data_IF_464985977055
#
_entry.id   IF_464985977055
#
_cell.length_a   1.000
_cell.length_b   1.000
_cell.length_c   1.000
_cell.angle_alpha   90.00
_cell.angle_beta   90.00
_cell.angle_gamma   90.00
#
_symmetry.space_group_name_H-M   'P 1'
#
loop_
_entity.id
_entity.type
_entity.pdbx_description
1 polymer ?
2 non-polymer ?
3 non-polymer ?
4 water ?
#
# COMPACT_ATOMS: atom_id res chain seq x y z
N UNK A 22 -21.51 9.96 -13.47
CA UNK A 22 -21.12 10.85 -14.55
C UNK A 22 -20.32 12.03 -14.07
N UNK A 23 -19.50 12.59 -14.96
CA UNK A 23 -18.66 13.73 -14.61
C UNK A 23 -19.09 14.95 -15.42
N UNK A 24 -18.82 16.17 -14.91
CA UNK A 24 -18.16 16.50 -13.63
C UNK A 24 -19.03 16.16 -12.43
N UNK A 25 -18.38 15.95 -11.28
CA UNK A 25 -19.06 15.54 -10.06
C UNK A 25 -18.72 16.53 -8.96
N UNK A 26 -19.74 17.08 -8.33
CA UNK A 26 -19.53 18.04 -7.23
C UNK A 26 -19.32 17.27 -5.94
N UNK A 27 -18.17 17.49 -5.29
CA UNK A 27 -17.81 16.81 -4.04
C UNK A 27 -17.48 17.88 -3.03
N UNK A 28 -18.48 18.28 -2.24
CA UNK A 28 -18.29 19.41 -1.36
C UNK A 28 -17.94 20.63 -2.18
N UNK A 29 -16.86 21.31 -1.78
CA UNK A 29 -16.36 22.49 -2.47
C UNK A 29 -15.44 22.15 -3.64
N UNK A 30 -15.39 20.88 -4.04
CA UNK A 30 -14.52 20.44 -5.11
C UNK A 30 -15.37 19.92 -6.26
N UNK A 31 -14.87 20.12 -7.47
CA UNK A 31 -15.48 19.56 -8.66
C UNK A 31 -14.50 18.59 -9.28
N UNK A 32 -14.85 17.30 -9.28
CA UNK A 32 -14.04 16.30 -9.96
C UNK A 32 -14.46 16.31 -11.43
N UNK A 33 -13.55 16.72 -12.29
CA UNK A 33 -13.89 16.91 -13.70
C UNK A 33 -13.94 15.59 -14.45
N UNK A 34 -13.20 14.59 -14.00
CA UNK A 34 -13.17 13.33 -14.70
C UNK A 34 -11.99 12.49 -14.23
N UNK A 35 -11.91 11.31 -14.82
CA UNK A 35 -10.84 10.34 -14.61
C UNK A 35 -10.29 10.00 -15.99
N UNK A 36 -9.09 10.47 -16.28
CA UNK A 36 -8.48 10.27 -17.59
C UNK A 36 -7.57 9.05 -17.56
N UNK A 37 -7.75 8.16 -18.53
CA UNK A 37 -7.03 6.90 -18.59
C UNK A 37 -5.96 6.97 -19.67
N UNK A 38 -4.85 6.29 -19.41
CA UNK A 38 -3.71 6.28 -20.33
C UNK A 38 -3.26 4.88 -20.71
N UNK A 39 -3.82 3.84 -20.09
CA UNK A 39 -3.37 2.45 -20.29
C UNK A 39 -1.88 2.30 -20.09
N UNK A 40 -1.36 2.99 -19.08
CA UNK A 40 0.05 2.92 -18.67
C UNK A 40 1.02 3.36 -19.75
N UNK A 41 0.54 4.02 -20.81
CA UNK A 41 1.41 4.65 -21.79
C UNK A 41 1.84 6.02 -21.26
N UNK A 42 3.14 6.16 -21.01
CA UNK A 42 3.66 7.36 -20.35
C UNK A 42 3.38 8.63 -21.15
N UNK A 43 3.56 8.57 -22.47
CA UNK A 43 3.35 9.75 -23.30
C UNK A 43 1.87 10.11 -23.41
N UNK A 44 0.99 9.11 -23.32
CA UNK A 44 -0.44 9.40 -23.23
C UNK A 44 -0.80 9.98 -21.88
N UNK A 45 -0.18 9.49 -20.81
CA UNK A 45 -0.38 10.10 -19.50
C UNK A 45 0.04 11.56 -19.49
N UNK A 46 1.20 11.85 -20.09
CA UNK A 46 1.66 13.24 -20.17
C UNK A 46 0.71 14.08 -21.00
N UNK A 47 0.26 13.55 -22.14
CA UNK A 47 -0.65 14.28 -23.01
C UNK A 47 -1.97 14.58 -22.29
N UNK A 48 -2.52 13.60 -21.56
CA UNK A 48 -3.74 13.84 -20.80
C UNK A 48 -3.60 15.02 -19.85
N UNK A 49 -2.44 15.13 -19.19
CA UNK A 49 -2.21 16.26 -18.29
C UNK A 49 -2.16 17.57 -19.07
N UNK A 50 -1.49 17.56 -20.23
CA UNK A 50 -1.36 18.78 -21.03
C UNK A 50 -2.70 19.24 -21.59
N UNK A 51 -3.52 18.32 -22.08
CA UNK A 51 -4.82 18.74 -22.60
C UNK A 51 -5.75 19.19 -21.47
N UNK A 52 -5.63 18.59 -20.28
CA UNK A 52 -6.40 19.05 -19.13
C UNK A 52 -6.10 20.50 -18.82
N UNK A 53 -4.81 20.86 -18.75
CA UNK A 53 -4.45 22.25 -18.45
C UNK A 53 -4.98 23.19 -19.53
N UNK A 54 -4.93 22.75 -20.79
CA UNK A 54 -5.33 23.61 -21.89
C UNK A 54 -6.85 23.79 -21.94
N UNK A 55 -7.61 22.71 -21.77
CA UNK A 55 -9.06 22.81 -21.86
C UNK A 55 -9.71 23.28 -20.56
N UNK A 56 -9.04 23.10 -19.42
CA UNK A 56 -9.60 23.48 -18.11
C UNK A 56 -8.66 24.46 -17.43
N UNK A 57 -8.64 25.72 -17.89
CA UNK A 57 -7.70 26.69 -17.31
C UNK A 57 -7.93 26.96 -15.83
N UNK A 58 -9.08 26.61 -15.28
CA UNK A 58 -9.32 26.81 -13.85
C UNK A 58 -8.99 25.60 -13.01
N UNK A 59 -8.40 24.55 -13.58
CA UNK A 59 -8.15 23.34 -12.80
C UNK A 59 -7.16 23.66 -11.68
N UNK A 60 -7.43 23.12 -10.49
CA UNK A 60 -6.70 23.47 -9.28
C UNK A 60 -5.81 22.35 -8.76
N UNK A 61 -6.13 21.09 -9.02
CA UNK A 61 -5.33 19.98 -8.53
C UNK A 61 -5.41 18.82 -9.52
N UNK A 62 -4.25 18.23 -9.83
CA UNK A 62 -4.15 17.02 -10.64
C UNK A 62 -3.69 15.88 -9.74
N UNK A 63 -4.31 14.71 -9.88
CA UNK A 63 -4.10 13.61 -8.95
C UNK A 63 -3.70 12.37 -9.75
N UNK A 64 -2.54 11.81 -9.43
CA UNK A 64 -2.07 10.58 -10.06
C UNK A 64 -2.42 9.39 -9.19
N UNK A 65 -3.28 8.51 -9.71
CA UNK A 65 -3.77 7.38 -8.94
C UNK A 65 -2.79 6.21 -8.90
N UNK A 66 -1.99 6.01 -9.94
CA UNK A 66 -0.96 4.99 -9.94
C UNK A 66 0.43 5.62 -9.91
N UNK A 67 1.42 4.77 -9.61
CA UNK A 67 2.77 5.24 -9.31
C UNK A 67 3.34 6.13 -10.41
N UNK A 68 3.07 5.80 -11.68
CA UNK A 68 3.66 6.52 -12.81
C UNK A 68 2.93 7.80 -13.17
N UNK A 69 1.68 7.97 -12.70
CA UNK A 69 0.88 9.10 -13.17
C UNK A 69 1.42 10.43 -12.68
N UNK A 70 1.92 10.49 -11.45
CA UNK A 70 2.40 11.77 -10.92
C UNK A 70 3.65 12.24 -11.67
N UNK A 71 4.61 11.36 -11.97
CA UNK A 71 5.74 11.82 -12.82
C UNK A 71 5.32 12.36 -14.17
N UNK A 72 4.26 11.81 -14.77
CA UNK A 72 3.81 12.29 -16.08
C UNK A 72 2.95 13.54 -15.97
N UNK A 73 2.26 13.70 -14.84
CA UNK A 73 1.61 14.97 -14.55
C UNK A 73 2.65 16.09 -14.49
N UNK A 74 3.75 15.85 -13.77
CA UNK A 74 4.80 16.87 -13.66
C UNK A 74 5.43 17.15 -15.03
N UNK A 75 5.65 16.10 -15.83
CA UNK A 75 6.13 16.31 -17.20
C UNK A 75 5.16 17.19 -17.99
N UNK A 76 3.86 16.95 -17.87
CA UNK A 76 2.90 17.78 -18.58
C UNK A 76 2.88 19.20 -18.06
N UNK A 77 3.04 19.38 -16.76
CA UNK A 77 3.11 20.73 -16.20
C UNK A 77 4.35 21.46 -16.69
N UNK A 78 5.49 20.76 -16.80
CA UNK A 78 6.71 21.41 -17.29
C UNK A 78 6.56 21.85 -18.74
N UNK A 79 5.97 21.00 -19.58
CA UNK A 79 5.79 21.36 -20.98
C UNK A 79 4.82 22.53 -21.14
N UNK A 80 3.88 22.69 -20.23
CA UNK A 80 2.92 23.78 -20.25
C UNK A 80 3.38 24.99 -19.43
N UNK A 81 4.60 24.96 -18.89
CA UNK A 81 5.14 26.03 -18.06
C UNK A 81 4.24 26.33 -16.86
N UNK A 82 3.75 25.28 -16.21
CA UNK A 82 2.71 25.42 -15.18
C UNK A 82 3.10 24.82 -13.84
N UNK A 83 4.35 24.36 -13.68
CA UNK A 83 4.84 23.90 -12.38
C UNK A 83 4.57 24.96 -11.33
N UNK A 84 3.95 24.55 -10.22
CA UNK A 84 3.64 25.47 -9.15
C UNK A 84 2.38 26.28 -9.35
N UNK A 85 1.78 26.26 -10.55
CA UNK A 85 0.53 26.96 -10.79
C UNK A 85 -0.69 26.08 -10.55
N UNK A 86 -0.50 24.77 -10.45
CA UNK A 86 -1.55 23.81 -10.17
C UNK A 86 -1.01 22.84 -9.12
N UNK A 87 -1.87 22.46 -8.17
CA UNK A 87 -1.43 21.52 -7.14
C UNK A 87 -1.41 20.10 -7.70
N UNK A 88 -0.57 19.26 -7.07
CA UNK A 88 -0.39 17.87 -7.50
C UNK A 88 -0.37 16.98 -6.26
N UNK A 89 -1.16 15.91 -6.29
CA UNK A 89 -1.18 14.90 -5.25
C UNK A 89 -1.09 13.55 -5.96
N UNK A 90 -0.36 12.61 -5.36
CA UNK A 90 -0.16 11.31 -5.99
C UNK A 90 -0.21 10.12 -5.06
N UNK A 91 0.07 8.94 -5.61
CA UNK A 91 0.24 7.71 -4.86
C UNK A 91 1.65 7.17 -5.10
N UNK A 92 2.18 6.45 -4.10
CA UNK A 92 3.44 5.72 -4.18
C UNK A 92 4.65 6.65 -4.22
N UNK A 93 5.85 6.08 -4.24
CA UNK A 93 7.05 6.86 -4.03
C UNK A 93 8.02 6.75 -5.20
N UNK A 94 7.52 6.90 -6.42
CA UNK A 94 8.40 7.00 -7.57
C UNK A 94 9.42 8.11 -7.32
N UNK A 95 10.67 7.95 -7.76
CA UNK A 95 11.69 8.97 -7.48
C UNK A 95 11.36 10.35 -8.01
N UNK A 96 10.62 10.46 -9.13
CA UNK A 96 10.20 11.77 -9.59
C UNK A 96 9.09 12.34 -8.71
N UNK A 97 8.33 11.48 -8.05
CA UNK A 97 7.30 11.97 -7.14
C UNK A 97 7.93 12.56 -5.88
N UNK A 98 8.92 11.86 -5.32
CA UNK A 98 9.61 12.36 -4.13
C UNK A 98 10.42 13.62 -4.44
N UNK A 99 11.06 13.66 -5.62
CA UNK A 99 11.74 14.88 -6.03
C UNK A 99 10.77 16.05 -6.12
N UNK A 100 9.55 15.80 -6.63
CA UNK A 100 8.55 16.85 -6.71
C UNK A 100 8.07 17.34 -5.35
N UNK A 101 7.99 16.42 -4.37
CA UNK A 101 7.65 16.84 -3.03
C UNK A 101 8.75 17.74 -2.46
N UNK A 102 10.01 17.40 -2.72
CA UNK A 102 11.13 18.15 -2.17
C UNK A 102 11.26 19.53 -2.79
N UNK A 103 10.98 19.66 -4.09
CA UNK A 103 11.02 20.99 -4.71
C UNK A 103 9.65 21.69 -4.72
N UNK A 104 8.68 21.15 -3.98
CA UNK A 104 7.37 21.77 -3.73
C UNK A 104 6.44 21.79 -4.92
N UNK A 105 6.74 21.07 -6.01
CA UNK A 105 5.78 21.00 -7.11
C UNK A 105 4.71 19.95 -6.88
N UNK A 106 4.95 18.99 -5.98
CA UNK A 106 3.96 18.01 -5.55
C UNK A 106 3.66 18.26 -4.09
N UNK A 107 2.37 18.39 -3.75
CA UNK A 107 2.02 18.64 -2.35
C UNK A 107 2.29 17.42 -1.48
N UNK A 108 1.86 16.24 -1.91
CA UNK A 108 2.18 15.04 -1.17
C UNK A 108 1.74 13.79 -1.90
N UNK A 109 2.06 12.65 -1.28
CA UNK A 109 1.74 11.36 -1.87
C UNK A 109 1.39 10.36 -0.76
N UNK A 110 0.63 9.34 -1.13
CA UNK A 110 0.18 8.28 -0.24
C UNK A 110 0.93 7.00 -0.58
N UNK A 111 1.65 6.43 0.38
CA UNK A 111 2.45 5.24 0.12
C UNK A 111 2.02 4.11 1.04
N UNK A 112 2.34 2.88 0.62
CA UNK A 112 2.15 1.69 1.43
C UNK A 112 3.36 1.49 2.34
N UNK A 113 3.23 0.56 3.28
CA UNK A 113 4.27 0.29 4.27
C UNK A 113 4.64 -1.19 4.26
N UNK A 114 5.33 -1.66 3.21
CA UNK A 114 5.75 -3.07 3.20
C UNK A 114 6.59 -3.48 4.41
N UNK A 115 7.37 -2.56 4.97
CA UNK A 115 8.15 -2.89 6.16
C UNK A 115 7.23 -3.38 7.29
N UNK A 116 6.09 -2.72 7.47
CA UNK A 116 5.14 -3.10 8.50
C UNK A 116 4.43 -4.40 8.15
N UNK A 117 4.31 -4.73 6.86
CA UNK A 117 3.77 -6.02 6.48
C UNK A 117 4.63 -7.15 7.04
N UNK A 118 5.94 -7.07 6.81
CA UNK A 118 6.83 -8.10 7.33
C UNK A 118 6.91 -8.07 8.85
N UNK A 119 7.08 -6.88 9.43
CA UNK A 119 7.28 -6.78 10.87
C UNK A 119 6.07 -7.30 11.65
N UNK A 120 4.87 -6.87 11.25
CA UNK A 120 3.66 -7.23 11.99
C UNK A 120 3.30 -8.69 11.79
N UNK A 121 3.50 -9.22 10.58
CA UNK A 121 3.32 -10.65 10.33
C UNK A 121 4.14 -11.48 11.33
N UNK A 122 5.43 -11.16 11.45
CA UNK A 122 6.27 -11.88 12.41
C UNK A 122 5.77 -11.65 13.83
N UNK A 123 5.44 -10.39 14.16
CA UNK A 123 5.00 -10.07 15.50
C UNK A 123 3.76 -10.87 15.89
N UNK A 124 2.76 -10.90 15.02
CA UNK A 124 1.48 -11.51 15.37
C UNK A 124 1.54 -13.03 15.35
N UNK A 125 2.28 -13.60 14.39
CA UNK A 125 2.50 -15.05 14.39
C UNK A 125 3.29 -15.50 15.63
N UNK A 126 4.31 -14.74 16.02
CA UNK A 126 5.05 -15.10 17.23
C UNK A 126 4.18 -14.96 18.46
N UNK A 127 3.31 -13.95 18.50
CA UNK A 127 2.41 -13.77 19.64
C UNK A 127 1.42 -14.93 19.76
N UNK A 128 0.85 -15.38 18.63
CA UNK A 128 -0.07 -16.52 18.67
C UNK A 128 0.66 -17.80 19.04
N UNK A 129 1.84 -18.01 18.44
CA UNK A 129 2.61 -19.20 18.78
C UNK A 129 2.88 -19.30 20.28
N UNK A 130 2.92 -18.16 20.98
CA UNK A 130 3.19 -18.12 22.41
C UNK A 130 1.92 -18.04 23.24
N UNK A 131 0.76 -18.32 22.64
CA UNK A 131 -0.50 -18.33 23.36
C UNK A 131 -1.22 -17.00 23.41
N UNK A 132 -0.54 -15.90 23.11
CA UNK A 132 -1.19 -14.60 23.13
C UNK A 132 -2.29 -14.49 22.09
N UNK A 133 -3.13 -13.49 22.26
CA UNK A 133 -4.24 -13.25 21.36
C UNK A 133 -3.94 -12.06 20.45
N UNK A 134 -4.42 -12.14 19.22
CA UNK A 134 -4.34 -11.06 18.25
C UNK A 134 -5.78 -10.60 18.00
N UNK A 135 -6.07 -9.36 18.39
CA UNK A 135 -7.41 -8.79 18.21
C UNK A 135 -7.68 -8.60 16.73
N UNK A 136 -8.57 -9.41 16.18
CA UNK A 136 -8.92 -9.40 14.76
C UNK A 136 -10.43 -9.24 14.65
N UNK A 137 -10.92 -8.31 13.84
CA UNK A 137 -12.37 -8.08 13.75
C UNK A 137 -13.07 -9.22 13.03
N UNK A 138 -14.40 -9.18 13.11
CA UNK A 138 -15.22 -10.22 12.49
C UNK A 138 -14.98 -10.31 10.99
N UNK A 139 -14.62 -9.19 10.34
CA UNK A 139 -14.27 -9.22 8.93
C UNK A 139 -13.03 -10.08 8.66
N UNK A 140 -12.25 -10.37 9.69
CA UNK A 140 -11.02 -11.09 9.50
C UNK A 140 -9.92 -10.31 8.82
N UNK A 141 -10.04 -8.99 8.75
CA UNK A 141 -9.01 -8.15 8.12
C UNK A 141 -8.40 -7.10 9.07
N UNK A 142 -7.08 -7.01 9.05
CA UNK A 142 -6.35 -5.99 9.79
C UNK A 142 -5.72 -5.04 8.78
N UNK A 143 -6.06 -3.76 8.87
CA UNK A 143 -5.60 -2.77 7.92
C UNK A 143 -4.27 -2.20 8.39
N UNK A 144 -3.21 -2.44 7.62
CA UNK A 144 -1.93 -1.80 7.81
C UNK A 144 -2.05 -0.38 7.28
N UNK A 145 -1.75 0.65 8.08
CA UNK A 145 -2.00 2.02 7.64
C UNK A 145 -1.09 2.43 6.48
N UNK A 146 -1.65 3.22 5.57
CA UNK A 146 -0.88 3.97 4.60
C UNK A 146 0.04 4.96 5.32
N UNK A 147 0.92 5.59 4.56
CA UNK A 147 1.70 6.70 5.06
C UNK A 147 1.52 7.90 4.13
N UNK A 148 1.24 9.08 4.71
CA UNK A 148 1.13 10.33 3.96
C UNK A 148 2.48 11.06 4.00
N UNK A 149 3.01 11.38 2.82
CA UNK A 149 4.29 12.06 2.69
C UNK A 149 4.04 13.44 2.12
N UNK A 150 4.47 14.49 2.83
CA UNK A 150 4.42 15.86 2.35
C UNK A 150 5.79 16.48 2.45
N UNK A 151 5.91 17.74 2.00
CA UNK A 151 7.17 18.44 2.14
C UNK A 151 7.62 18.56 3.59
N UNK A 152 6.67 18.52 4.52
CA UNK A 152 6.99 18.70 5.94
C UNK A 152 7.64 17.48 6.55
N UNK A 153 7.35 16.28 6.05
CA UNK A 153 7.87 15.07 6.66
C UNK A 153 8.66 14.21 5.69
N UNK A 154 8.98 14.71 4.49
CA UNK A 154 9.62 13.85 3.50
C UNK A 154 11.04 13.49 3.90
N UNK A 155 11.71 14.34 4.68
CA UNK A 155 13.05 13.95 5.13
C UNK A 155 12.98 12.92 6.24
N UNK A 156 11.92 12.94 7.06
CA UNK A 156 11.74 11.89 8.06
C UNK A 156 11.50 10.54 7.39
N UNK A 157 10.77 10.55 6.28
CA UNK A 157 10.51 9.33 5.51
C UNK A 157 11.81 8.74 4.97
N UNK A 158 12.60 9.57 4.28
CA UNK A 158 13.85 9.10 3.68
C UNK A 158 14.82 8.60 4.74
N UNK A 159 14.85 9.26 5.91
CA UNK A 159 15.69 8.76 7.00
C UNK A 159 15.20 7.39 7.48
N UNK A 160 13.89 7.21 7.62
CA UNK A 160 13.32 5.92 7.98
C UNK A 160 13.72 4.84 6.97
N UNK A 161 13.62 5.15 5.67
CA UNK A 161 13.97 4.17 4.64
C UNK A 161 15.45 3.83 4.73
N UNK A 162 16.31 4.84 4.91
CA UNK A 162 17.74 4.59 5.07
C UNK A 162 17.99 3.67 6.27
N UNK A 163 17.38 3.98 7.42
CA UNK A 163 17.55 3.13 8.59
C UNK A 163 17.12 1.70 8.30
N UNK A 164 15.99 1.55 7.62
CA UNK A 164 15.49 0.21 7.31
C UNK A 164 16.50 -0.56 6.46
N UNK A 165 17.01 0.08 5.41
CA UNK A 165 17.91 -0.60 4.47
C UNK A 165 19.23 -0.98 5.11
N UNK A 166 19.70 -0.21 6.11
CA UNK A 166 20.92 -0.56 6.80
C UNK A 166 20.67 -1.50 7.98
N UNK A 167 19.50 -2.13 8.03
CA UNK A 167 19.19 -3.14 9.03
C UNK A 167 18.80 -2.61 10.39
N UNK A 168 18.54 -1.31 10.50
CA UNK A 168 18.21 -0.69 11.78
C UNK A 168 16.84 -0.01 11.73
N UNK A 169 15.85 -0.67 11.13
CA UNK A 169 14.51 -0.14 11.04
C UNK A 169 13.83 0.01 12.39
N UNK A 170 12.73 0.76 12.43
CA UNK A 170 12.07 1.04 13.72
C UNK A 170 11.39 -0.18 14.32
N UNK A 171 11.35 -0.21 15.64
CA UNK A 171 10.71 -1.28 16.40
C UNK A 171 9.25 -0.88 16.57
N UNK A 172 8.40 -1.37 15.66
CA UNK A 172 7.00 -0.94 15.63
C UNK A 172 6.24 -1.33 16.88
N UNK A 173 6.69 -2.36 17.59
CA UNK A 173 5.99 -2.86 18.76
C UNK A 173 6.35 -2.09 20.03
N UNK A 174 7.21 -1.08 19.94
CA UNK A 174 7.54 -0.26 21.11
C UNK A 174 8.10 -1.08 22.25
N UNK A 175 7.59 -0.81 23.46
CA UNK A 175 8.09 -1.47 24.67
C UNK A 175 7.59 -2.90 24.83
N UNK A 176 6.62 -3.33 24.02
CA UNK A 176 6.00 -4.64 24.23
C UNK A 176 7.02 -5.77 24.09
N UNK A 177 7.21 -6.52 25.16
CA UNK A 177 8.14 -7.64 25.17
C UNK A 177 7.42 -8.93 24.76
N UNK A 178 8.03 -9.68 23.86
CA UNK A 178 7.53 -11.00 23.43
C UNK A 178 8.73 -11.93 23.34
N UNK A 179 8.69 -13.04 24.09
CA UNK A 179 9.79 -14.00 24.11
C UNK A 179 9.54 -15.04 23.02
N UNK A 180 10.11 -14.81 21.85
CA UNK A 180 9.92 -15.69 20.72
C UNK A 180 11.01 -16.72 20.50
N UNK A 181 11.91 -16.93 21.46
CA UNK A 181 12.91 -17.98 21.30
C UNK A 181 12.23 -19.33 21.18
N UNK A 182 12.76 -20.19 20.31
CA UNK A 182 12.14 -21.46 20.00
C UNK A 182 10.98 -21.37 19.03
N UNK A 183 10.51 -20.15 18.68
CA UNK A 183 9.45 -19.97 17.69
C UNK A 183 10.09 -19.86 16.31
N UNK A 184 9.51 -20.54 15.33
CA UNK A 184 9.96 -20.45 13.95
C UNK A 184 8.76 -20.19 13.06
N UNK A 185 8.83 -19.11 12.26
CA UNK A 185 7.73 -18.72 11.39
C UNK A 185 8.26 -18.50 9.98
N UNK A 186 7.36 -18.56 9.01
CA UNK A 186 7.71 -18.39 7.62
C UNK A 186 6.90 -17.24 7.02
N UNK A 187 7.54 -16.53 6.08
CA UNK A 187 6.94 -15.36 5.42
C UNK A 187 7.13 -15.54 3.93
N UNK A 188 6.04 -15.81 3.21
CA UNK A 188 6.08 -16.16 1.79
C UNK A 188 5.58 -14.98 0.97
N UNK A 189 6.43 -14.47 0.08
CA UNK A 189 6.06 -13.38 -0.81
C UNK A 189 5.42 -13.94 -2.09
N UNK A 190 5.04 -13.06 -3.01
CA UNK A 190 4.46 -13.51 -4.28
C UNK A 190 5.42 -13.35 -5.45
N UNK A 191 6.64 -12.82 -5.22
CA UNK A 191 7.58 -12.49 -6.26
C UNK A 191 8.89 -11.98 -5.66
N UNK A 192 9.84 -11.60 -6.52
CA UNK A 192 11.09 -10.93 -6.14
C UNK A 192 11.01 -9.40 -6.32
N UNK A 193 9.83 -8.83 -6.13
CA UNK A 193 9.64 -7.39 -6.32
C UNK A 193 10.37 -6.59 -5.24
N UNK A 194 10.81 -5.36 -5.56
CA UNK A 194 11.43 -4.51 -4.52
C UNK A 194 10.54 -4.22 -3.33
N UNK A 195 9.22 -4.23 -3.52
CA UNK A 195 8.28 -4.13 -2.41
C UNK A 195 8.63 -5.09 -1.30
N UNK A 196 9.04 -6.32 -1.64
CA UNK A 196 9.38 -7.35 -0.68
C UNK A 196 10.75 -7.16 -0.02
N UNK A 197 11.62 -6.32 -0.58
CA UNK A 197 12.89 -6.06 0.09
C UNK A 197 12.69 -5.29 1.39
N UNK A 198 11.75 -4.34 1.41
CA UNK A 198 11.42 -3.66 2.66
C UNK A 198 10.68 -4.59 3.63
N UNK A 199 9.79 -5.45 3.11
CA UNK A 199 9.10 -6.38 3.99
C UNK A 199 10.08 -7.38 4.60
N UNK A 200 11.06 -7.83 3.81
CA UNK A 200 12.11 -8.71 4.32
C UNK A 200 12.85 -8.07 5.49
N UNK A 201 13.22 -6.79 5.35
CA UNK A 201 13.86 -6.08 6.46
C UNK A 201 12.97 -6.01 7.68
N UNK A 202 11.66 -5.86 7.46
CA UNK A 202 10.71 -5.85 8.57
C UNK A 202 10.65 -7.18 9.30
N UNK A 203 10.61 -8.29 8.56
CA UNK A 203 10.68 -9.63 9.17
C UNK A 203 11.91 -9.78 10.04
N UNK A 204 13.08 -9.42 9.49
CA UNK A 204 14.33 -9.65 10.21
C UNK A 204 14.45 -8.74 11.42
N UNK A 205 13.89 -7.54 11.34
CA UNK A 205 13.93 -6.65 12.50
C UNK A 205 13.04 -7.17 13.62
N UNK A 206 11.83 -7.64 13.29
CA UNK A 206 10.98 -8.23 14.30
C UNK A 206 11.59 -9.50 14.89
N UNK A 207 12.19 -10.34 14.04
CA UNK A 207 12.80 -11.58 14.52
C UNK A 207 13.91 -11.30 15.51
N UNK A 208 14.72 -10.28 15.22
CA UNK A 208 15.76 -9.83 16.14
C UNK A 208 15.16 -9.26 17.42
N UNK A 209 14.02 -8.56 17.31
CA UNK A 209 13.40 -7.96 18.48
C UNK A 209 12.80 -9.00 19.42
N UNK A 210 12.17 -10.04 18.85
CA UNK A 210 11.48 -11.06 19.62
C UNK A 210 12.30 -12.34 19.80
N UNK A 211 13.46 -12.45 19.15
CA UNK A 211 14.29 -13.62 19.34
C UNK A 211 13.85 -14.87 18.62
N UNK A 212 12.87 -14.77 17.73
CA UNK A 212 12.39 -15.89 16.95
C UNK A 212 13.17 -16.02 15.64
N UNK A 213 12.88 -17.08 14.90
CA UNK A 213 13.51 -17.34 13.61
C UNK A 213 12.46 -17.20 12.52
N UNK A 214 12.78 -16.47 11.46
CA UNK A 214 11.86 -16.25 10.36
C UNK A 214 12.53 -16.69 9.06
N UNK A 215 11.83 -17.53 8.31
CA UNK A 215 12.26 -17.95 6.98
C UNK A 215 11.51 -17.09 5.95
N UNK A 216 12.23 -16.17 5.31
CA UNK A 216 11.63 -15.35 4.27
C UNK A 216 11.79 -16.08 2.94
N UNK A 217 10.66 -16.40 2.30
CA UNK A 217 10.64 -17.29 1.15
C UNK A 217 10.00 -16.56 -0.03
N UNK A 218 10.75 -16.46 -1.12
CA UNK A 218 10.26 -15.73 -2.30
C UNK A 218 10.22 -16.63 -3.53
N UNK A 219 9.04 -16.73 -4.16
CA UNK A 219 8.90 -17.51 -5.40
C UNK A 219 9.52 -16.79 -6.60
N UNK A 220 10.67 -17.31 -7.06
CA UNK A 220 11.52 -16.56 -7.96
C UNK A 220 10.82 -16.27 -9.29
N UNK A 221 10.05 -17.22 -9.79
CA UNK A 221 9.30 -17.02 -11.04
C UNK A 221 7.83 -16.70 -10.80
N UNK A 222 7.43 -16.53 -9.55
CA UNK A 222 6.05 -16.12 -9.26
C UNK A 222 4.99 -17.11 -9.69
N UNK A 223 5.22 -18.40 -9.46
CA UNK A 223 4.22 -19.43 -9.77
C UNK A 223 3.66 -20.01 -8.48
N UNK A 224 2.42 -20.49 -8.55
CA UNK A 224 1.84 -21.08 -7.35
C UNK A 224 2.58 -22.37 -6.98
N UNK A 225 3.15 -23.08 -7.96
CA UNK A 225 3.87 -24.30 -7.65
C UNK A 225 5.06 -24.03 -6.72
N UNK A 226 5.74 -22.89 -6.92
CA UNK A 226 6.81 -22.50 -6.00
C UNK A 226 6.29 -22.22 -4.60
N UNK A 227 5.15 -21.54 -4.51
CA UNK A 227 4.55 -21.32 -3.19
C UNK A 227 4.11 -22.63 -2.56
N UNK A 228 3.65 -23.59 -3.36
CA UNK A 228 3.23 -24.89 -2.81
C UNK A 228 4.41 -25.63 -2.19
N UNK A 229 5.59 -25.56 -2.82
CA UNK A 229 6.73 -26.24 -2.22
C UNK A 229 7.21 -25.53 -0.96
N UNK A 230 7.12 -24.19 -0.91
CA UNK A 230 7.39 -23.50 0.36
C UNK A 230 6.44 -23.95 1.45
N UNK A 231 5.13 -24.00 1.14
CA UNK A 231 4.15 -24.44 2.14
C UNK A 231 4.46 -25.83 2.63
N UNK A 232 4.82 -26.76 1.74
CA UNK A 232 5.10 -28.13 2.14
C UNK A 232 6.39 -28.22 2.94
N UNK A 233 7.40 -27.41 2.58
CA UNK A 233 8.64 -27.39 3.36
C UNK A 233 8.38 -26.87 4.77
N UNK A 234 7.52 -25.85 4.90
CA UNK A 234 7.23 -25.30 6.21
C UNK A 234 6.49 -26.30 7.09
N UNK A 235 5.55 -27.05 6.50
CA UNK A 235 4.87 -28.11 7.26
C UNK A 235 5.87 -29.16 7.72
N UNK A 236 6.76 -29.59 6.82
CA UNK A 236 7.75 -30.62 7.17
C UNK A 236 8.71 -30.12 8.25
N UNK A 237 9.04 -28.83 8.23
CA UNK A 237 9.86 -28.24 9.27
C UNK A 237 9.08 -27.95 10.55
N UNK A 238 7.76 -28.16 10.53
CA UNK A 238 6.89 -27.93 11.69
C UNK A 238 7.03 -26.50 12.22
N UNK A 239 6.88 -25.52 11.30
CA UNK A 239 6.95 -24.11 11.73
C UNK A 239 5.74 -23.77 12.58
N UNK A 240 5.88 -22.72 13.37
CA UNK A 240 4.82 -22.29 14.27
C UNK A 240 3.83 -21.33 13.63
N UNK A 241 4.06 -20.91 12.40
CA UNK A 241 3.11 -20.06 11.71
C UNK A 241 3.66 -19.66 10.36
N UNK A 242 2.73 -19.34 9.45
CA UNK A 242 3.05 -19.00 8.07
C UNK A 242 2.24 -17.77 7.68
N UNK A 243 2.89 -16.79 7.07
CA UNK A 243 2.21 -15.67 6.39
C UNK A 243 2.48 -15.79 4.90
N UNK A 244 1.44 -15.64 4.08
CA UNK A 244 1.57 -15.84 2.64
C UNK A 244 0.77 -14.77 1.90
N UNK A 245 1.38 -14.23 0.84
CA UNK A 245 0.70 -13.44 -0.19
C UNK A 245 0.39 -14.37 -1.36
N UNK A 246 -0.82 -14.94 -1.44
CA UNK A 246 -1.10 -15.93 -2.50
C UNK A 246 -1.01 -15.32 -3.89
N UNK A 247 -0.42 -16.09 -4.80
CA UNK A 247 -0.29 -15.62 -6.18
C UNK A 247 -1.64 -15.70 -6.90
N UNK A 248 -2.38 -16.78 -6.70
CA UNK A 248 -3.67 -16.99 -7.35
C UNK A 248 -4.63 -17.61 -6.34
N UNK A 249 -5.29 -16.75 -5.54
CA UNK A 249 -6.01 -17.27 -4.35
C UNK A 249 -7.08 -18.30 -4.67
N UNK A 250 -7.84 -18.11 -5.75
CA UNK A 250 -8.89 -19.06 -6.11
C UNK A 250 -8.35 -20.48 -6.30
N UNK A 251 -7.11 -20.62 -6.78
CA UNK A 251 -6.52 -21.92 -7.06
C UNK A 251 -5.46 -22.34 -6.04
N UNK A 252 -5.41 -21.70 -4.88
CA UNK A 252 -4.50 -22.10 -3.81
C UNK A 252 -5.24 -22.43 -2.51
N UNK A 253 -6.56 -22.56 -2.56
CA UNK A 253 -7.33 -22.83 -1.34
C UNK A 253 -6.91 -24.17 -0.75
N UNK A 254 -6.76 -25.21 -1.57
CA UNK A 254 -6.44 -26.53 -1.06
C UNK A 254 -5.05 -26.56 -0.40
N UNK A 255 -4.04 -26.00 -1.07
CA UNK A 255 -2.68 -26.10 -0.53
C UNK A 255 -2.53 -25.27 0.74
N UNK A 256 -3.28 -24.16 0.82
CA UNK A 256 -3.27 -23.35 2.04
C UNK A 256 -3.98 -24.09 3.16
N UNK A 257 -5.12 -24.72 2.85
CA UNK A 257 -5.85 -25.46 3.87
C UNK A 257 -5.03 -26.62 4.41
N UNK A 258 -4.26 -27.28 3.55
CA UNK A 258 -3.42 -28.38 4.03
C UNK A 258 -2.41 -27.89 5.06
N UNK A 259 -1.83 -26.71 4.82
CA UNK A 259 -0.95 -26.11 5.82
C UNK A 259 -1.72 -25.73 7.08
N UNK A 260 -2.94 -25.23 6.93
CA UNK A 260 -3.73 -24.79 8.08
C UNK A 260 -4.04 -25.95 9.03
N UNK A 261 -4.06 -27.19 8.51
CA UNK A 261 -4.34 -28.33 9.37
C UNK A 261 -3.30 -28.46 10.48
N UNK A 262 -2.09 -27.98 10.26
CA UNK A 262 -1.00 -28.22 11.19
C UNK A 262 -0.48 -26.95 11.87
N UNK A 263 -0.72 -25.78 11.29
CA UNK A 263 -0.08 -24.57 11.81
C UNK A 263 -0.91 -23.35 11.39
N UNK A 264 -0.89 -22.28 12.18
CA UNK A 264 -1.65 -21.07 11.78
C UNK A 264 -1.10 -20.48 10.51
N UNK A 265 -2.00 -20.13 9.59
CA UNK A 265 -1.66 -19.46 8.35
C UNK A 265 -2.41 -18.14 8.31
N UNK A 266 -1.72 -17.05 7.98
CA UNK A 266 -2.35 -15.76 7.78
C UNK A 266 -2.02 -15.27 6.38
N UNK A 267 -2.88 -14.43 5.82
CA UNK A 267 -2.60 -13.82 4.54
C UNK A 267 -2.15 -12.39 4.74
N UNK A 268 -1.22 -11.96 3.89
CA UNK A 268 -0.66 -10.63 3.95
C UNK A 268 -0.50 -10.11 2.53
N UNK A 269 -0.88 -8.85 2.31
CA UNK A 269 -0.78 -8.16 1.02
C UNK A 269 -1.85 -8.61 0.02
N UNK A 270 -2.06 -9.92 -0.10
CA UNK A 270 -3.15 -10.48 -0.89
C UNK A 270 -3.86 -11.52 -0.04
N UNK A 271 -5.15 -11.70 -0.28
CA UNK A 271 -5.97 -12.54 0.59
C UNK A 271 -6.53 -13.74 -0.16
N UNK A 272 -6.72 -14.82 0.60
CA UNK A 272 -7.41 -16.03 0.15
C UNK A 272 -8.58 -16.25 1.10
N UNK A 273 -9.65 -15.46 0.96
CA UNK A 273 -10.73 -15.50 1.96
C UNK A 273 -11.53 -16.78 1.93
N UNK A 274 -11.40 -17.61 0.89
CA UNK A 274 -12.07 -18.89 0.84
C UNK A 274 -11.32 -19.98 1.58
N UNK A 275 -10.10 -19.70 2.05
CA UNK A 275 -9.29 -20.71 2.70
C UNK A 275 -9.47 -20.65 4.21
N UNK A 276 -8.82 -21.57 4.91
CA UNK A 276 -8.82 -21.60 6.36
C UNK A 276 -7.84 -20.61 6.99
N UNK A 277 -7.31 -19.63 6.26
CA UNK A 277 -6.38 -18.68 6.85
C UNK A 277 -7.04 -17.91 7.99
N UNK A 278 -6.27 -17.63 9.04
CA UNK A 278 -6.81 -17.06 10.27
C UNK A 278 -7.32 -15.63 10.05
N UNK A 279 -6.50 -14.78 9.44
CA UNK A 279 -6.93 -13.43 9.12
C UNK A 279 -6.04 -12.90 8.01
N UNK A 280 -6.42 -11.73 7.51
CA UNK A 280 -5.72 -11.05 6.44
C UNK A 280 -5.24 -9.69 6.92
N UNK A 281 -4.00 -9.35 6.61
CA UNK A 281 -3.49 -8.01 6.85
C UNK A 281 -3.10 -7.39 5.52
N UNK A 282 -3.54 -6.17 5.28
CA UNK A 282 -3.22 -5.53 4.02
C UNK A 282 -3.58 -4.06 4.04
N UNK A 283 -3.44 -3.44 2.89
CA UNK A 283 -3.80 -2.04 2.77
C UNK A 283 -5.25 -1.93 2.34
N UNK A 284 -5.91 -0.89 2.82
CA UNK A 284 -7.22 -0.50 2.31
C UNK A 284 -7.00 0.59 1.26
N UNK A 285 -7.20 0.23 0.00
CA UNK A 285 -7.10 1.23 -1.05
C UNK A 285 -8.18 2.30 -0.93
N UNK A 286 -9.33 1.93 -0.36
CA UNK A 286 -10.38 2.94 -0.12
C UNK A 286 -9.91 3.96 0.90
N UNK A 287 -9.33 3.50 2.01
CA UNK A 287 -8.83 4.43 3.03
C UNK A 287 -7.59 5.17 2.56
N UNK A 288 -6.78 4.56 1.69
CA UNK A 288 -5.70 5.29 1.03
C UNK A 288 -6.27 6.40 0.15
N UNK A 289 -7.41 6.16 -0.51
CA UNK A 289 -8.06 7.21 -1.27
C UNK A 289 -8.58 8.34 -0.40
N UNK A 290 -9.18 8.00 0.76
CA UNK A 290 -9.60 9.07 1.67
C UNK A 290 -8.40 9.91 2.11
N UNK A 291 -7.25 9.26 2.39
CA UNK A 291 -6.06 10.00 2.79
C UNK A 291 -5.57 10.93 1.68
N UNK A 292 -5.66 10.49 0.43
CA UNK A 292 -5.31 11.39 -0.67
C UNK A 292 -6.32 12.52 -0.80
N UNK A 293 -7.59 12.26 -0.51
CA UNK A 293 -8.56 13.33 -0.43
C UNK A 293 -8.20 14.39 0.58
N UNK A 294 -7.60 13.96 1.70
CA UNK A 294 -7.17 14.92 2.71
C UNK A 294 -5.98 15.75 2.22
N UNK A 295 -5.05 15.14 1.48
CA UNK A 295 -3.94 15.90 0.90
C UNK A 295 -4.45 16.94 -0.09
N UNK A 296 -5.43 16.56 -0.92
CA UNK A 296 -6.03 17.53 -1.84
C UNK A 296 -6.63 18.69 -1.07
N UNK A 297 -7.37 18.39 0.00
CA UNK A 297 -8.00 19.45 0.79
C UNK A 297 -6.96 20.37 1.41
N UNK A 298 -5.81 19.81 1.83
CA UNK A 298 -4.75 20.65 2.37
C UNK A 298 -4.01 21.40 1.28
N UNK A 299 -3.91 20.83 0.07
CA UNK A 299 -3.23 21.53 -1.02
C UNK A 299 -4.04 22.72 -1.51
N UNK A 300 -5.37 22.57 -1.61
CA UNK A 300 -6.22 23.65 -2.09
C UNK A 300 -7.39 23.77 -1.12
N UNK A 301 -7.20 24.42 0.03
CA UNK A 301 -8.29 24.54 1.01
C UNK A 301 -9.51 25.28 0.48
N UNK A 302 -9.34 26.14 -0.51
CA UNK A 302 -10.45 26.95 -1.01
C UNK A 302 -11.35 26.20 -1.96
N UNK A 303 -11.05 24.95 -2.29
CA UNK A 303 -11.86 24.21 -3.24
C UNK A 303 -11.33 24.37 -4.65
N UNK A 304 -12.12 23.86 -5.60
CA UNK A 304 -11.82 24.03 -7.01
C UNK A 304 -11.90 22.74 -7.77
N UNK A 305 -11.47 22.80 -9.04
CA UNK A 305 -11.57 21.68 -9.95
C UNK A 305 -10.42 20.71 -9.74
N UNK A 306 -10.73 19.41 -9.82
CA UNK A 306 -9.78 18.32 -9.63
C UNK A 306 -9.92 17.35 -10.80
N UNK A 307 -8.79 16.92 -11.35
CA UNK A 307 -8.75 15.89 -12.38
C UNK A 307 -7.93 14.68 -11.89
N UNK A 308 -8.47 13.47 -12.00
CA UNK A 308 -7.73 12.26 -11.66
C UNK A 308 -7.21 11.57 -12.91
N UNK A 309 -6.08 10.87 -12.75
CA UNK A 309 -5.35 10.22 -13.83
C UNK A 309 -4.98 8.81 -13.41
N UNK A 310 -5.26 7.81 -14.24
CA UNK A 310 -4.97 6.41 -13.89
C UNK A 310 -4.83 5.60 -15.17
N UNK A 311 -4.14 4.46 -15.06
CA UNK A 311 -3.96 3.55 -16.18
C UNK A 311 -5.25 3.05 -16.78
N UNK A 312 -6.08 2.39 -15.97
CA UNK A 312 -7.42 2.00 -16.41
C UNK A 312 -8.32 1.89 -15.19
N UNK A 313 -9.62 2.12 -15.41
CA UNK A 313 -10.59 2.15 -14.32
C UNK A 313 -11.23 0.80 -14.05
N UNK A 314 -10.89 -0.19 -14.87
CA UNK A 314 -11.40 -1.55 -14.68
C UNK A 314 -10.71 -2.28 -13.53
N UNK A 315 -9.61 -1.75 -13.01
CA UNK A 315 -8.86 -2.40 -11.93
C UNK A 315 -9.44 -1.97 -10.59
N UNK A 316 -9.53 -2.93 -9.66
CA UNK A 316 -10.17 -2.68 -8.38
C UNK A 316 -9.52 -1.52 -7.63
N UNK A 317 -8.19 -1.48 -7.58
CA UNK A 317 -7.56 -0.47 -6.74
C UNK A 317 -7.70 0.94 -7.32
N UNK A 318 -7.89 1.06 -8.64
CA UNK A 318 -8.22 2.37 -9.20
C UNK A 318 -9.62 2.80 -8.79
N UNK A 319 -10.57 1.86 -8.80
CA UNK A 319 -11.93 2.17 -8.38
C UNK A 319 -11.98 2.55 -6.90
N UNK A 320 -11.23 1.84 -6.04
CA UNK A 320 -11.26 2.13 -4.61
C UNK A 320 -10.56 3.45 -4.29
N UNK A 321 -9.43 3.72 -4.96
CA UNK A 321 -8.70 4.95 -4.67
C UNK A 321 -9.48 6.18 -5.08
N UNK A 322 -10.09 6.15 -6.27
CA UNK A 322 -10.88 7.31 -6.71
C UNK A 322 -12.15 7.47 -5.87
N UNK A 323 -12.81 6.36 -5.53
CA UNK A 323 -14.00 6.44 -4.70
C UNK A 323 -13.68 7.03 -3.33
N UNK A 324 -12.53 6.64 -2.76
CA UNK A 324 -12.13 7.19 -1.48
C UNK A 324 -11.85 8.68 -1.57
N UNK A 325 -11.20 9.10 -2.67
CA UNK A 325 -10.94 10.53 -2.87
C UNK A 325 -12.24 11.32 -2.88
N UNK A 326 -13.21 10.87 -3.67
CA UNK A 326 -14.46 11.62 -3.84
C UNK A 326 -15.31 11.61 -2.57
N UNK A 327 -15.39 10.45 -1.90
CA UNK A 327 -16.11 10.38 -0.63
C UNK A 327 -15.51 11.33 0.40
N UNK A 328 -14.18 11.42 0.42
CA UNK A 328 -13.53 12.31 1.38
C UNK A 328 -13.79 13.77 1.05
N UNK A 329 -13.66 14.14 -0.23
CA UNK A 329 -13.92 15.52 -0.64
C UNK A 329 -15.37 15.91 -0.36
N UNK A 330 -16.29 14.98 -0.55
CA UNK A 330 -17.70 15.21 -0.28
C UNK A 330 -18.06 15.16 1.20
N UNK A 331 -17.10 14.84 2.09
CA UNK A 331 -17.43 14.68 3.49
C UNK A 331 -18.42 13.56 3.74
N UNK A 332 -18.32 12.49 2.97
CA UNK A 332 -19.30 11.41 3.07
C UNK A 332 -19.07 10.66 4.37
N UNK A 333 -20.11 10.47 5.19
CA UNK A 333 -19.92 9.80 6.48
C UNK A 333 -19.61 8.33 6.29
N UNK A 334 -18.71 7.81 7.12
CA UNK A 334 -18.22 6.44 6.98
C UNK A 334 -19.18 5.52 7.72
N UNK A 335 -19.96 4.70 7.03
CA UNK A 335 -20.68 3.60 7.71
C UNK A 335 -19.69 2.58 8.23
N UNK A 336 -19.40 2.60 9.53
CA UNK A 336 -18.30 1.83 10.09
C UNK A 336 -18.72 1.05 11.33
N UNK A 337 -18.04 -0.08 11.53
CA UNK A 337 -18.18 -0.89 12.74
C UNK A 337 -16.85 -0.86 13.47
N UNK A 338 -16.89 -0.58 14.77
CA UNK A 338 -15.69 -0.51 15.59
C UNK A 338 -16.02 -0.96 17.00
N UNK A 339 -15.28 -1.94 17.51
CA UNK A 339 -15.52 -2.47 18.84
C UNK A 339 -14.34 -3.33 19.31
X LIG B 1 12.20 21.13 0.16
X LIG C 1 8.25 3.29 6.30
X LIG C 1 7.28 4.09 5.66
X LIG C 1 7.52 2.43 7.31
X LIG C 1 7.19 1.19 6.72
X LIG C 1 8.32 2.26 8.60
X LIG C 1 8.69 3.53 9.12
X LIG D 1 0.63 -6.58 -4.97
X LIG D 1 0.12 -6.19 -6.24
X LIG D 1 2.08 -6.14 -4.82
X LIG D 1 2.28 -5.72 -3.48
X LIG D 1 3.02 -7.30 -5.12
X LIG D 1 4.27 -6.79 -5.52
#
# INVERSE_FOLDING_TARGET
SSTVKTQSGSDVVADASADATGFPRQCGDYTVLGILTDNQDNSKAKENAETTLLRHPNVACLVGLWSQNTPMILAGLRSSDAIGKVAVVGFDEHPDTLAGIRDQSVYGTIVQQPYAFGYRSVQWLTTMAKGGEVEVPESGMIIIPHRSITGANVNEFAADIDAIKSGKGPILSGEQQIDGSGVRVAYITNSLDPFWTLADAGCKRAAEQFGCEVDVQMPSSGSIEEQKRFLESNVAAKVDGIAISPIDPENQVAMINDACKVTPVICQDSDAPASRRKFYLGTSNYLAGRAAGKLIQEAIPEGGEVMLFVGKMEVLNAQERSQGIMDELAGKPIPAILQGN
CA CA
GOL C1 O1 C2 O2 C3 O3
GOL C1 O1 C2 O2 C3 O3
#
